data_IF_860391454429
#
_entry.id   IF_860391454429
#
_cell.length_a   1.000
_cell.length_b   1.000
_cell.length_c   1.000
_cell.angle_alpha   90.00
_cell.angle_beta   90.00
_cell.angle_gamma   90.00
#
_symmetry.space_group_name_H-M   'P 1'
#
loop_
_entity.id
_entity.type
_entity.pdbx_description
1 polymer ?
#
# COMPACT_ATOMS: atom_id res chain seq x y z
N UNK A 1 -6.26 -24.20 17.97
CA UNK A 1 -7.17 -24.50 16.65
C UNK A 1 -7.52 -23.85 16.02
N UNK A 2 -9.13 -23.52 16.75
CA UNK A 2 -10.19 -23.14 15.82
C UNK A 2 -9.77 -21.26 15.30
N UNK A 3 -9.11 -20.50 16.35
CA UNK A 3 -8.94 -19.32 15.97
C UNK A 3 -7.54 -19.25 14.86
N UNK A 4 -6.82 -19.72 14.51
CA UNK A 4 -6.12 -19.63 13.11
C UNK A 4 -6.59 -20.12 12.01
N UNK A 5 -7.62 -21.08 11.74
CA UNK A 5 -8.19 -21.23 10.83
C UNK A 5 -9.51 -20.03 10.75
N UNK A 6 -10.13 -19.85 11.59
CA UNK A 6 -10.62 -17.98 11.51
C UNK A 6 -10.40 -17.28 11.16
N UNK A 7 -9.08 -16.84 11.54
CA UNK A 7 -7.94 -15.84 11.16
C UNK A 7 -7.93 -15.96 9.78
N UNK A 8 -7.14 -17.60 9.00
CA UNK A 8 -6.88 -17.44 7.78
C UNK A 8 -7.77 -17.27 6.96
N UNK A 9 -9.58 -17.79 6.96
CA UNK A 9 -10.10 -17.73 6.14
C UNK A 9 -10.52 -15.62 5.76
N UNK A 10 -10.83 -15.25 6.95
CA UNK A 10 -10.86 -13.96 6.61
C UNK A 10 -9.88 -13.36 5.86
N UNK A 11 -8.50 -13.69 5.84
CA UNK A 11 -7.51 -12.73 5.46
C UNK A 11 -7.03 -13.11 3.92
N UNK A 12 -7.40 -14.49 3.73
CA UNK A 12 -7.70 -15.43 2.47
C UNK A 12 -9.03 -14.78 1.53
N UNK A 13 -9.82 -14.25 2.22
CA UNK A 13 -10.74 -13.60 1.99
C UNK A 13 -10.66 -11.97 2.08
N UNK A 14 -9.59 -11.22 2.03
CA UNK A 14 -9.57 -9.85 1.93
C UNK A 14 -8.53 -9.96 0.84
N UNK A 15 -7.87 -10.69 1.07
CA UNK A 15 -6.89 -10.71 -0.38
C UNK A 15 -7.30 -10.79 -1.50
N UNK A 16 -8.34 -11.58 -1.62
CA UNK A 16 -8.78 -11.78 -3.33
C UNK A 16 -10.10 -10.35 -2.80
N UNK A 17 -10.30 -9.58 -2.20
CA UNK A 17 -11.09 -8.61 -2.23
C UNK A 17 -12.55 -8.85 -2.20
N UNK A 18 -12.92 -10.58 -1.62
CA UNK A 18 -14.31 -10.90 -1.82
C UNK A 18 -15.07 -10.42 -0.93
N UNK A 19 -16.28 -10.04 -0.61
CA UNK A 19 -17.62 -10.29 0.63
C UNK A 19 -17.43 -11.55 0.36
N UNK A 20 -18.15 -11.67 2.00
CA UNK A 20 -18.48 -13.10 2.56
C UNK A 20 -19.69 -13.86 1.60
N UNK A 21 -20.49 -13.24 0.89
CA UNK A 21 -21.50 -13.79 -0.01
C UNK A 21 -20.51 -14.50 -1.13
N UNK A 22 -20.02 -13.76 -1.88
CA UNK A 22 -19.40 -14.29 -3.10
C UNK A 22 -18.02 -15.31 -2.71
N UNK A 23 -17.77 -15.37 -1.45
CA UNK A 23 -16.56 -16.27 -1.07
C UNK A 23 -17.52 -17.64 -0.94
N UNK A 24 -18.08 -17.57 -0.07
CA UNK A 24 -19.42 -18.65 0.24
C UNK A 24 -19.97 -19.32 -1.33
N UNK A 25 -20.42 -18.80 -2.47
CA UNK A 25 -21.04 -18.77 -3.47
C UNK A 25 -19.91 -19.84 -4.03
N UNK A 26 -18.57 -18.77 -4.10
CA UNK A 26 -17.12 -19.41 -4.80
C UNK A 26 -17.09 -21.27 -4.07
N UNK A 27 -17.06 -20.97 -2.62
CA UNK A 27 -17.14 -21.97 -1.92
C UNK A 27 -17.99 -23.61 -2.03
N UNK A 28 -19.39 -22.73 -2.50
CA UNK A 28 -20.27 -23.86 -2.62
C UNK A 28 -20.80 -24.08 -1.20
N UNK A 29 -20.62 -22.89 -0.11
CA UNK A 29 -21.70 -22.86 1.19
C UNK A 29 -21.95 -21.91 1.62
N UNK A 30 -22.75 -22.01 2.58
CA UNK A 30 -24.13 -20.79 2.88
C UNK A 30 -22.99 -20.09 3.41
N UNK A 31 -23.44 -18.73 3.37
CA UNK A 31 -23.26 -17.17 3.64
C UNK A 31 -22.92 -17.39 5.54
N UNK A 32 -23.95 -18.24 6.35
CA UNK A 32 -24.03 -18.31 7.39
C UNK A 32 -23.23 -19.47 7.55
N UNK A 33 -22.63 -20.52 7.21
CA UNK A 33 -22.00 -21.57 7.49
C UNK A 33 -20.16 -20.79 7.35
N UNK A 34 -19.54 -20.49 6.44
CA UNK A 34 -18.36 -19.25 6.18
C UNK A 34 -18.27 -18.02 7.42
N UNK A 35 -19.52 -17.30 7.35
CA UNK A 35 -19.39 -16.46 8.72
C UNK A 35 -19.26 -17.51 9.89
N UNK A 36 -19.97 -18.53 10.24
CA UNK A 36 -19.73 -19.61 11.65
C UNK A 36 -18.41 -19.86 11.55
N UNK A 37 -17.71 -20.45 10.37
CA UNK A 37 -16.09 -20.59 10.21
C UNK A 37 -15.08 -19.38 10.52
N UNK A 38 -15.28 -18.33 9.97
CA UNK A 38 -14.83 -16.76 9.93
C UNK A 38 -14.99 -16.72 11.67
N UNK A 39 -15.32 -16.53 12.66
CA UNK A 39 -15.72 -16.50 13.75
C UNK A 39 -15.13 -17.23 14.72
N UNK A 40 -14.96 -18.51 14.21
CA UNK A 40 -14.16 -19.76 15.07
C UNK A 40 -15.60 -20.19 15.78
N UNK A 41 -16.53 -20.17 15.40
CA UNK A 41 -17.76 -20.81 16.56
C UNK A 41 -17.89 -22.39 16.70
N UNK A 42 -17.57 -23.23 15.85
CA UNK A 42 -17.58 -24.01 15.44
C UNK A 42 -16.37 -25.03 14.48
N UNK A 43 -16.12 -25.94 14.77
CA UNK A 43 -15.15 -26.80 13.46
C UNK A 43 -15.70 -27.55 12.62
N UNK A 44 -15.07 -26.84 11.04
CA UNK A 44 -15.78 -27.36 10.13
C UNK A 44 -15.73 -29.34 9.71
N UNK A 45 -16.71 -29.85 9.09
CA UNK A 45 -16.08 -30.97 8.33
C UNK A 45 -15.34 -31.14 7.62
N UNK A 46 -14.81 -32.56 7.27
CA UNK A 46 -13.40 -32.20 6.04
C UNK A 46 -14.19 -31.52 5.08
N UNK A 47 -15.49 -32.45 4.60
CA UNK A 47 -15.80 -31.82 3.72
C UNK A 47 -16.35 -30.43 2.81
N UNK A 48 -16.96 -30.09 4.21
CA UNK A 48 -17.19 -28.19 3.96
C UNK A 48 -15.50 -27.72 4.25
N UNK A 49 -14.47 -27.96 4.74
CA UNK A 49 -13.02 -27.77 5.11
C UNK A 49 -12.39 -27.78 2.89
N UNK A 50 -12.84 -28.94 2.45
CA UNK A 50 -12.29 -29.44 1.24
C UNK A 50 -13.08 -28.13 0.52
N UNK A 51 -14.58 -28.16 0.27
CA UNK A 51 -15.05 -26.78 -0.32
C UNK A 51 -14.80 -25.44 -0.50
N UNK A 52 -14.40 -25.47 0.94
CA UNK A 52 -13.73 -23.98 1.17
C UNK A 52 -12.06 -23.48 1.13
N UNK A 53 -11.42 -24.73 0.84
CA UNK A 53 -10.20 -24.59 0.49
C UNK A 53 -10.38 -24.58 -1.07
N UNK A 54 -11.35 -25.12 -1.53
CA UNK A 54 -11.24 -25.46 -3.17
C UNK A 54 -11.82 -23.66 -3.94
N UNK A 55 -12.80 -23.04 -2.94
CA UNK A 55 -13.33 -22.09 -3.17
C UNK A 55 -12.47 -21.05 -2.83
N UNK A 56 -11.25 -20.84 -2.35
CA UNK A 56 -10.45 -20.15 -2.09
C UNK A 56 -9.24 -20.51 -2.72
N UNK A 57 -9.06 -21.71 -3.61
CA UNK A 57 -7.83 -22.40 -4.57
C UNK A 57 -6.78 -22.10 -3.76
N UNK A 58 -6.61 -22.59 -2.37
CA UNK A 58 -5.32 -22.95 -1.82
C UNK A 58 -5.88 -24.43 -1.22
N UNK A 59 -4.60 -25.74 -1.08
CA UNK A 59 -4.82 -26.80 -0.72
C UNK A 59 -5.04 -27.14 0.70
N UNK A 60 -6.05 -28.02 1.06
CA UNK A 60 -6.66 -28.14 2.41
C UNK A 60 -5.06 -27.73 3.79
N UNK A 61 -4.28 -28.66 3.25
CA UNK A 61 -2.87 -28.80 4.35
C UNK A 61 -2.71 -27.26 4.80
N UNK A 62 -2.90 -26.22 4.07
CA UNK A 62 -2.70 -24.78 3.72
C UNK A 62 -3.61 -24.00 4.90
N UNK A 63 -4.53 -24.69 4.85
CA UNK A 63 -5.88 -24.19 6.03
C UNK A 63 -5.37 -24.61 7.38
N UNK A 64 -4.75 -25.88 7.43
CA UNK A 64 -5.11 -26.71 8.58
C UNK A 64 -3.86 -25.84 9.25
N UNK A 65 -2.58 -26.00 8.93
CA UNK A 65 -1.35 -25.44 9.02
C UNK A 65 -1.76 -24.80 10.16
N UNK A 66 -0.80 -24.80 11.04
CA UNK A 66 -0.67 -23.86 12.44
C UNK A 66 0.02 -22.83 12.45
N UNK A 67 -0.32 -21.50 12.61
CA UNK A 67 0.27 -19.98 12.20
C UNK A 67 2.06 -20.54 13.47
N UNK A 68 3.10 -20.46 12.26
CA UNK A 68 4.25 -20.90 13.20
C UNK A 68 4.15 -20.34 14.52
N UNK A 69 5.05 -21.10 15.56
CA UNK A 69 4.53 -20.45 16.97
C UNK A 69 5.50 -19.20 16.98
N UNK A 70 5.34 -18.57 17.43
CA UNK A 70 6.04 -17.02 17.95
C UNK A 70 7.72 -17.15 17.63
N UNK A 71 8.12 -18.19 18.78
CA UNK A 71 9.42 -18.12 18.99
C UNK A 71 10.19 -18.99 17.86
N UNK A 72 9.30 -19.68 16.92
CA UNK A 72 9.64 -20.21 15.00
C UNK A 72 9.36 -18.75 14.37
N UNK A 73 8.93 -18.25 14.44
CA UNK A 73 9.08 -17.02 13.62
C UNK A 73 9.70 -15.87 13.55
N UNK A 74 9.90 -15.97 15.15
CA UNK A 74 10.80 -15.05 15.38
C UNK A 74 12.64 -15.84 15.37
N UNK A 75 12.51 -17.20 15.46
CA UNK A 75 13.88 -17.82 14.78
C UNK A 75 14.01 -17.34 13.08
N UNK A 76 12.95 -17.58 12.69
CA UNK A 76 13.17 -17.20 11.07
C UNK A 76 13.49 -15.74 10.77
N UNK A 77 12.66 -14.48 11.55
CA UNK A 77 13.14 -13.76 11.31
C UNK A 77 14.26 -12.82 11.70
N UNK A 78 15.27 -13.61 12.49
CA UNK A 78 16.74 -13.75 13.02
C UNK A 78 17.40 -13.81 11.65
N UNK A 79 16.88 -15.39 11.10
CA UNK A 79 18.04 -15.99 10.01
C UNK A 79 17.58 -15.21 8.90
N UNK A 80 16.60 -14.17 8.20
CA UNK A 80 16.10 -13.38 7.69
C UNK A 80 16.82 -12.04 7.78
N UNK A 81 17.07 -11.39 9.27
CA UNK A 81 17.95 -10.34 9.44
C UNK A 81 19.67 -10.67 9.26
N UNK A 82 20.06 -11.96 9.78
CA UNK A 82 21.23 -12.35 9.50
C UNK A 82 21.56 -12.52 7.97
N UNK A 83 20.68 -12.78 6.90
CA UNK A 83 20.66 -12.64 5.95
C UNK A 83 20.67 -10.85 4.71
N UNK A 84 20.23 -10.29 5.35
CA UNK A 84 20.00 -8.75 4.92
C UNK A 84 21.81 -7.96 5.64
N UNK A 85 22.07 -7.65 4.63
CA UNK A 85 23.12 -6.47 5.09
C UNK A 85 22.86 -5.67 6.30
N UNK A 86 23.55 -5.44 7.47
CA UNK A 86 22.86 -4.18 8.09
C UNK A 86 23.31 -2.82 7.49
N UNK A 87 21.73 -2.34 7.12
CA UNK A 87 21.66 -1.07 6.82
C UNK A 87 22.60 -0.09 7.42
N UNK A 88 23.37 0.33 7.26
CA UNK A 88 24.48 1.06 7.48
C UNK A 88 23.76 2.56 8.26
N UNK A 89 23.98 2.19 9.29
CA UNK A 89 23.30 3.83 10.18
C UNK A 89 22.68 5.17 8.91
N UNK A 90 22.40 5.87 9.57
CA UNK A 90 22.35 7.08 8.44
C UNK A 90 23.49 7.66 9.23
N UNK A 91 24.61 8.30 8.27
CA UNK A 91 25.83 8.93 8.47
C UNK A 91 25.65 10.23 9.30
N UNK A 92 24.22 10.86 9.34
CA UNK A 92 23.94 12.29 9.50
C UNK A 92 22.75 11.98 10.15
N UNK A 93 22.42 12.01 11.45
CA UNK A 93 21.34 12.17 12.32
C UNK A 93 20.75 13.13 12.17
N UNK A 94 21.00 14.61 11.43
CA UNK A 94 20.61 15.45 10.94
C UNK A 94 19.93 15.31 9.74
N UNK A 95 20.28 14.69 8.78
CA UNK A 95 20.16 14.76 7.52
C UNK A 95 18.46 14.13 7.54
N UNK A 96 17.60 13.33 8.04
CA UNK A 96 16.58 13.17 8.00
C UNK A 96 15.74 14.31 7.87
N UNK A 97 15.79 15.23 9.10
CA UNK A 97 15.19 16.11 9.73
C UNK A 97 15.17 17.19 8.36
N UNK A 98 16.57 17.96 8.36
CA UNK A 98 16.63 18.67 6.84
C UNK A 98 15.59 18.08 5.59
N UNK A 99 16.25 16.84 5.34
CA UNK A 99 15.15 16.47 4.23
C UNK A 99 13.62 16.61 4.22
N UNK A 100 12.88 16.22 6.02
CA UNK A 100 11.55 16.07 6.18
C UNK A 100 11.41 17.64 6.05
N UNK A 101 11.90 18.96 6.55
CA UNK A 101 11.66 20.35 6.20
C UNK A 101 11.77 20.59 5.30
N UNK A 102 12.47 20.21 4.37
CA UNK A 102 12.25 20.71 2.81
C UNK A 102 11.39 19.97 1.92
N UNK A 103 11.10 18.97 2.49
CA UNK A 103 9.97 18.05 2.30
C UNK A 103 8.23 18.90 2.44
N UNK A 104 8.73 19.12 3.63
CA UNK A 104 7.03 20.01 4.34
C UNK A 104 7.13 21.81 3.94
N UNK A 105 8.19 22.00 3.42
CA UNK A 105 8.12 23.41 2.64
C UNK A 105 7.60 23.36 1.30
N UNK A 106 8.30 22.27 0.75
CA UNK A 106 7.66 21.93 -0.81
C UNK A 106 6.11 21.74 -0.87
N UNK A 107 5.82 20.42 0.12
CA UNK A 107 3.97 20.38 0.08
C UNK A 107 3.22 21.59 0.77
N UNK A 108 3.79 22.40 1.51
CA UNK A 108 2.37 23.99 1.48
C UNK A 108 2.83 24.67 0.40
N UNK A 109 4.21 24.72 -0.83
CA UNK A 109 3.94 25.17 -1.85
C UNK A 109 2.76 24.53 -2.87
N UNK A 110 3.69 23.40 -3.14
CA UNK A 110 2.29 22.66 -3.78
C UNK A 110 0.90 22.78 -3.36
N UNK A 111 0.86 22.57 -2.36
CA UNK A 111 -0.68 22.87 -1.98
C UNK A 111 -1.27 24.21 -2.17
N UNK A 112 -0.43 25.41 -2.34
CA UNK A 112 -1.44 26.54 -2.32
C UNK A 112 -1.48 26.65 -3.42
N UNK A 113 -0.92 26.05 -4.39
CA UNK A 113 -0.81 26.19 -6.17
C UNK A 113 -2.10 25.46 -6.64
N UNK A 114 -1.90 24.09 -5.74
CA UNK A 114 -3.12 23.30 -6.25
C UNK A 114 -4.63 24.16 -6.07
N UNK A 115 -4.82 24.93 -4.43
CA UNK A 115 -6.11 25.69 -4.05
C UNK A 115 -6.00 26.68 -5.75
N UNK A 116 -4.98 27.48 -5.90
CA UNK A 116 -5.21 28.32 -7.26
C UNK A 116 -5.93 27.65 -8.11
N UNK A 117 -5.28 27.35 -8.52
CA UNK A 117 -5.49 25.96 -10.12
C UNK A 117 -6.91 25.75 -9.84
N UNK A 118 -7.71 25.08 -9.07
CA UNK A 118 -8.84 24.58 -8.60
C UNK A 118 -9.39 26.04 -8.70
N UNK A 119 -9.23 27.30 -8.26
CA UNK A 119 -9.82 27.87 -8.36
C UNK A 119 -10.26 28.72 -9.27
N UNK A 120 -9.47 28.80 -9.97
CA UNK A 120 -9.29 28.90 -11.17
C UNK A 120 -10.12 28.12 -12.72
N UNK A 121 -10.24 26.95 -12.03
CA UNK A 121 -11.27 25.59 -12.55
C UNK A 121 -10.67 25.63 -14.26
N UNK A 122 -11.42 24.47 -14.95
CA UNK A 122 -11.13 24.17 -15.73
C UNK A 122 -11.23 25.23 -17.12
N UNK A 123 -10.59 24.98 -18.11
CA UNK A 123 -10.15 26.12 -18.96
C UNK A 123 -9.51 27.42 -19.13
N UNK A 124 -9.26 27.41 -17.41
CA UNK A 124 -8.49 28.65 -17.16
C UNK A 124 -7.28 28.30 -16.40
N UNK A 125 -7.07 27.26 -15.72
CA UNK A 125 -5.96 26.48 -14.89
C UNK A 125 -4.82 26.08 -16.19
N UNK A 126 -3.40 26.84 -16.28
CA UNK A 126 -2.82 26.03 -17.29
C UNK A 126 -2.18 24.31 -16.51
N UNK A 127 -2.52 23.48 -17.57
CA UNK A 127 -2.68 22.15 -17.74
C UNK A 127 -0.68 21.64 -17.21
N UNK A 128 0.06 22.73 -17.43
CA UNK A 128 1.64 22.48 -17.14
C UNK A 128 1.89 22.68 -15.82
N UNK A 129 1.04 23.38 -15.33
CA UNK A 129 1.37 23.66 -13.53
C UNK A 129 0.28 22.80 -12.99
N UNK A 130 -0.65 22.12 -13.46
CA UNK A 130 -1.23 20.89 -12.81
C UNK A 130 -0.16 19.89 -12.82
N UNK A 131 0.24 19.51 -14.46
CA UNK A 131 1.44 18.56 -14.24
C UNK A 131 2.84 18.78 -13.30
N UNK A 132 3.03 19.78 -13.08
CA UNK A 132 4.27 20.13 -11.86
C UNK A 132 3.66 20.52 -10.72
N UNK A 133 2.40 20.20 -10.10
CA UNK A 133 1.64 20.02 -9.70
C UNK A 133 2.02 18.77 -8.41
N UNK A 134 1.25 17.87 -9.57
CA UNK A 134 1.44 16.42 -9.36
C UNK A 134 2.96 16.02 -9.51
N UNK A 135 3.86 16.38 -10.16
CA UNK A 135 5.06 15.50 -10.25
C UNK A 135 6.25 15.92 -8.70
N UNK A 136 6.04 17.32 -8.33
CA UNK A 136 6.24 17.74 -7.24
C UNK A 136 5.63 17.07 -6.02
N UNK A 137 4.58 16.86 -5.81
CA UNK A 137 3.30 16.01 -5.09
C UNK A 137 5.03 14.63 -4.78
N UNK A 138 4.90 14.31 -6.20
CA UNK A 138 4.85 13.05 -5.75
C UNK A 138 6.73 12.28 -5.86
N UNK A 139 7.45 13.75 -5.59
CA UNK A 139 9.16 13.72 -5.84
C UNK A 139 9.23 14.23 -4.01
N UNK A 140 7.98 14.67 -3.27
CA UNK A 140 8.60 14.52 -2.15
C UNK A 140 8.23 13.38 -1.14
N UNK A 141 7.30 12.52 -1.87
CA UNK A 141 7.30 11.46 -1.07
C UNK A 141 8.62 10.35 -2.03
N UNK A 142 8.99 10.69 -2.73
CA UNK A 142 10.12 9.93 -3.31
C UNK A 142 11.50 10.42 -2.67
N UNK A 143 11.28 11.33 -2.61
CA UNK A 143 12.22 12.31 -1.59
C UNK A 143 12.58 11.20 -0.21
N UNK A 144 11.35 11.17 0.49
CA UNK A 144 11.50 10.62 1.53
C UNK A 144 11.90 9.38 1.82
N UNK A 145 11.10 7.93 0.45
CA UNK A 145 11.94 6.97 0.25
C UNK A 145 12.98 7.10 0.38
N UNK A 146 13.95 8.08 -0.49
CA UNK A 146 15.11 7.83 -0.81
C UNK A 146 16.31 8.12 1.07
N UNK A 147 15.90 9.10 1.22
CA UNK A 147 16.08 9.53 2.29
C UNK A 147 16.28 8.38 3.56
N UNK A 148 15.32 7.34 3.56
CA UNK A 148 15.24 6.44 4.59
C UNK A 148 16.80 5.76 4.81
N UNK A 149 16.42 4.60 5.50
CA UNK A 149 17.84 3.80 5.77
C UNK A 149 17.52 3.09 4.78
N UNK A 150 18.57 2.48 4.04
CA UNK A 150 18.09 1.29 2.75
C UNK A 150 17.79 2.12 1.68
N UNK A 151 17.19 3.33 1.53
CA UNK A 151 16.46 3.80 0.51
C UNK A 151 17.89 4.18 -0.94
N UNK A 152 17.05 3.63 -2.00
CA UNK A 152 17.75 3.93 -3.32
C UNK A 152 17.05 3.42 -4.18
N UNK A 153 18.03 3.71 -5.45
CA UNK A 153 17.34 3.66 -6.81
C UNK A 153 17.30 2.35 -7.65
N UNK A 154 16.79 1.14 -8.10
CA UNK A 154 17.36 0.18 -9.28
C UNK A 154 16.37 0.38 -10.20
N UNK A 155 16.93 0.90 -11.55
CA UNK A 155 16.25 1.42 -12.48
C UNK A 155 15.46 2.77 -12.21
N UNK A 156 14.53 2.42 -12.73
CA UNK A 156 12.98 3.59 -12.72
C UNK A 156 12.65 3.50 -10.92
N UNK A 157 12.88 2.59 -10.37
CA UNK A 157 12.40 2.29 -9.58
C UNK A 157 12.93 2.53 -8.08
N UNK A 158 12.19 3.38 -6.95
CA UNK A 158 12.58 3.60 -5.74
C UNK A 158 12.19 2.68 -4.72
N UNK A 159 13.25 1.96 -4.10
CA UNK A 159 13.29 0.88 -3.36
C UNK A 159 13.98 1.06 -2.10
N UNK A 160 13.30 0.41 -0.66
CA UNK A 160 13.53 0.74 0.28
C UNK A 160 14.27 -0.73 0.75
N UNK A 161 15.52 -0.84 1.30
CA UNK A 161 16.52 -2.27 1.16
C UNK A 161 16.85 -2.24 2.74
N UNK A 162 16.33 -1.77 3.60
CA UNK A 162 16.38 -1.67 5.32
C UNK A 162 15.43 -2.90 5.70
N UNK A 163 16.15 -3.13 6.50
CA UNK A 163 14.96 -3.80 7.77
C UNK A 163 14.40 -2.70 8.83
N UNK A 164 13.04 -3.36 8.43
CA UNK A 164 11.69 -2.29 8.82
C UNK A 164 12.31 -2.30 10.46
N UNK A 165 13.16 -2.62 10.51
CA UNK A 165 13.12 -2.53 12.12
C UNK A 165 14.39 -1.55 12.27
N UNK A 166 15.16 -0.93 11.42
CA UNK A 166 16.16 -0.04 11.23
C UNK A 166 15.28 1.14 11.58
N UNK A 167 14.10 1.27 10.57
CA UNK A 167 13.85 2.51 10.07
C UNK A 167 12.97 3.25 11.86
N UNK A 168 13.07 3.95 12.01
CA UNK A 168 12.20 4.69 13.10
C UNK A 168 10.56 4.98 12.89
N UNK A 169 9.89 4.69 13.76
CA UNK A 169 8.20 4.73 13.43
C UNK A 169 7.99 5.91 13.12
N UNK A 170 8.67 7.21 13.68
CA UNK A 170 8.48 8.69 12.95
C UNK A 170 8.46 9.05 11.55
N UNK A 171 9.94 8.61 11.19
CA UNK A 171 10.25 8.39 9.98
C UNK A 171 9.21 7.82 8.54
N UNK A 172 9.02 6.29 8.74
CA UNK A 172 7.52 5.44 8.49
C UNK A 172 6.47 6.03 8.63
N UNK A 173 6.44 7.04 9.04
CA UNK A 173 5.05 8.11 9.19
C UNK A 173 4.94 8.30 8.63
N UNK A 174 6.03 10.19 8.68
CA UNK A 174 6.38 11.05 7.55
C UNK A 174 6.65 10.54 6.13
N UNK A 175 6.56 9.42 6.01
CA UNK A 175 6.47 9.22 4.70
C UNK A 175 5.36 8.27 3.80
N UNK A 176 4.69 7.67 5.27
CA UNK A 176 3.47 7.40 4.69
C UNK A 176 1.99 8.70 4.57
N UNK A 177 2.75 9.88 5.11
CA UNK A 177 2.00 10.94 5.26
C UNK A 177 1.99 12.02 3.57
N UNK A 178 3.72 11.93 3.23
CA UNK A 178 3.95 12.45 2.39
C UNK A 178 3.03 11.57 0.88
N UNK A 179 2.92 10.17 1.11
CA UNK A 179 2.56 9.80 0.16
C UNK A 179 0.68 9.57 -0.28
N UNK A 180 -0.21 10.02 1.55
CA UNK A 180 -1.03 10.08 1.69
C UNK A 180 -1.43 11.91 0.83
N UNK A 181 -0.46 12.43 1.04
CA UNK A 181 -0.64 14.16 0.49
C UNK A 181 -0.46 13.91 -1.01
N UNK A 182 -0.14 13.02 -2.11
CA UNK A 182 -0.17 13.22 -2.91
C UNK A 182 -1.32 12.53 -3.69
N UNK A 183 -1.87 11.30 -2.89
CA UNK A 183 -3.52 11.14 -3.32
C UNK A 183 -4.11 11.71 -2.84
N UNK A 184 -4.47 12.16 -1.49
CA UNK A 184 -5.62 13.43 -1.34
C UNK A 184 -5.16 14.48 -2.33
N UNK A 185 -4.23 14.94 -3.00
CA UNK A 185 -3.87 16.14 -4.02
C UNK A 185 -4.47 15.24 -5.11
N UNK A 186 -4.17 14.50 -5.68
CA UNK A 186 -4.81 13.76 -6.81
C UNK A 186 -6.00 13.66 -7.52
N UNK A 187 -6.69 13.25 -5.90
CA UNK A 187 -8.25 13.17 -5.77
C UNK A 187 -8.63 14.23 -5.85
N UNK A 188 -8.74 15.57 -5.48
CA UNK A 188 -9.00 17.02 -5.04
C UNK A 188 -9.07 17.71 -6.79
N UNK A 189 -7.70 16.99 -7.51
CA UNK A 189 -7.36 17.92 -8.80
C UNK A 189 -8.38 16.96 -9.90
N UNK A 190 -8.78 15.49 -9.49
CA UNK A 190 -9.69 14.53 -10.40
C UNK A 190 -11.40 15.52 -10.22
N UNK A 191 -11.48 15.48 -9.05
CA UNK A 191 -13.21 16.39 -8.75
C UNK A 191 -13.20 17.85 -9.04
N UNK A 192 -12.21 18.52 -9.53
CA UNK A 192 -12.01 19.35 -9.82
C UNK A 192 -11.96 19.73 -11.37
N UNK A 193 -12.21 18.62 -11.98
CA UNK A 193 -11.57 18.32 -13.36
C UNK A 193 -10.56 18.75 -14.15
N UNK A 194 -9.41 19.17 -13.51
CA UNK A 194 -8.40 19.60 -13.65
C UNK A 194 -7.31 17.94 -14.18
N UNK A 195 -7.66 17.10 -13.96
CA UNK A 195 -6.72 15.64 -13.85
C UNK A 195 -8.16 14.49 -14.54
N UNK A 196 -7.29 13.81 -15.16
CA UNK A 196 -8.39 12.37 -15.70
C UNK A 196 -7.60 11.31 -15.94
N UNK A 197 -8.31 10.04 -15.66
CA UNK A 197 -7.30 8.83 -16.05
C UNK A 197 -7.38 8.41 -17.34
N UNK A 198 -6.07 8.55 -17.75
CA UNK A 198 -5.99 8.22 -19.13
C UNK A 198 -5.30 6.68 -19.25
N UNK A 199 -6.14 5.58 -19.80
CA UNK A 199 -5.46 3.95 -20.36
C UNK A 199 -4.38 4.17 -21.33
N UNK A 200 -3.01 3.48 -20.93
CA UNK A 200 -1.99 3.94 -22.18
C UNK A 200 -2.05 2.48 -23.00
N UNK A 201 -2.32 1.60 -23.99
CA UNK A 201 -2.18 0.73 -24.54
C UNK A 201 -1.48 -0.64 -23.76
N UNK A 202 -1.84 -1.59 -22.98
CA UNK A 202 -0.91 -2.70 -22.00
C UNK A 202 -0.39 -1.71 -20.92
N UNK A 203 -0.73 -0.59 -20.75
CA UNK A 203 0.01 -0.04 -19.30
C UNK A 203 -1.35 0.33 -18.04
N UNK A 204 -0.68 0.74 -16.94
CA UNK A 204 -2.21 0.74 -16.29
C UNK A 204 -2.56 2.47 -16.24
N UNK A 205 -3.78 2.76 -16.54
CA UNK A 205 -4.31 3.90 -16.40
C UNK A 205 -3.55 5.21 -15.35
N UNK A 206 -2.91 6.23 -15.55
CA UNK A 206 -2.15 7.24 -15.58
C UNK A 206 -3.00 8.57 -15.59
N UNK A 207 -2.50 9.26 -14.18
CA UNK A 207 -3.17 10.73 -14.37
C UNK A 207 -2.78 11.60 -15.39
N UNK A 208 -3.45 12.13 -16.10
CA UNK A 208 -3.27 12.54 -16.92
C UNK A 208 -3.67 14.69 -17.28
N UNK A 209 -3.00 15.84 -16.99
CA UNK A 209 -4.12 16.50 -16.58
C UNK A 209 -4.68 17.14 -18.48
N UNK A 210 -5.79 17.67 -17.97
CA UNK A 210 -6.96 18.06 -19.07
C UNK A 210 -6.30 19.34 -19.56
N UNK A 211 -5.94 19.17 -21.01
CA UNK A 211 -5.56 19.73 -22.00
C UNK A 211 -4.49 19.57 -22.59
N UNK A 212 -3.34 18.52 -21.84
CA UNK A 212 -2.24 18.00 -22.79
C UNK A 212 -2.59 16.72 -23.16
N UNK A 213 -2.27 17.13 -24.97
CA UNK A 213 -2.82 16.20 -25.64
C UNK A 213 -1.36 14.93 -25.64
N UNK A 214 -1.92 13.59 -25.91
CA UNK A 214 -1.03 12.63 -26.08
C UNK A 214 0.02 12.77 -26.52
#
# INVERSE_FOLDING_TARGET
MQGSLARKLRVLRAERGLTLRQAAEQAGVRPGTLSELERGLHRPHDITLSRVAKGYGVPVEELLEEPVPLAEASQEMRRLEDKWPEAEPPQDPLQWERVLASVLDRQREVEAKVEELIALGVGLADPYEVKWALEEAEDCWHTLMLALPGGGREGNRIVVKANLFSIAPGQWEQRVNAERFYYDLLERLVEAGLVEWKERTGQRAEPVPVGIGA
#
